data_IF_146108492163
#
_entry.id   IF_146108492163
#
_cell.length_a   1.000
_cell.length_b   1.000
_cell.length_c   1.000
_cell.angle_alpha   90.00
_cell.angle_beta   90.00
_cell.angle_gamma   90.00
#
_symmetry.space_group_name_H-M   'P 1'
#
loop_
_entity.id
_entity.type
_entity.pdbx_description
1 polymer ?
#
# COMPACT_ATOMS: atom_id res chain seq x y z
N UNK A 1 -3.06 -8.74 5.33
CA UNK A 1 -2.47 -7.58 6.15
C UNK A 1 -2.65 -6.21 5.84
N UNK A 2 -1.92 -6.34 4.15
CA UNK A 2 -2.20 -5.23 3.05
C UNK A 2 -3.65 -4.76 2.86
N UNK A 3 -4.25 -5.86 2.83
CA UNK A 3 -5.91 -5.47 2.64
C UNK A 3 -6.29 -4.78 4.08
N UNK A 4 -5.75 -5.27 5.37
CA UNK A 4 -5.96 -4.85 6.07
C UNK A 4 -5.81 -2.93 6.54
N UNK A 5 -4.37 -3.08 6.35
CA UNK A 5 -3.94 -1.55 6.01
C UNK A 5 -5.28 -0.80 4.73
N UNK A 6 -5.11 -1.02 3.95
CA UNK A 6 -6.03 -0.71 2.94
C UNK A 6 -7.89 -0.54 3.60
N UNK A 7 -8.40 -1.13 3.96
CA UNK A 7 -9.71 -1.16 4.64
C UNK A 7 -9.57 0.14 5.47
N UNK A 8 -8.74 0.43 6.45
CA UNK A 8 -8.84 1.26 7.34
C UNK A 8 -8.38 2.76 6.79
N UNK A 9 -7.66 2.74 5.86
CA UNK A 9 -7.52 3.54 5.17
C UNK A 9 -8.56 4.26 4.25
N UNK A 10 -9.78 3.07 4.08
CA UNK A 10 -11.25 3.66 3.14
C UNK A 10 -11.86 3.73 4.51
N UNK A 11 -11.70 3.32 5.15
CA UNK A 11 -12.58 3.58 6.36
C UNK A 11 -12.42 5.58 6.81
N UNK A 12 -11.26 6.04 6.78
CA UNK A 12 -10.91 6.86 7.17
C UNK A 12 -11.52 8.19 5.64
N UNK A 13 -11.73 7.23 4.63
CA UNK A 13 -12.37 8.00 3.39
C UNK A 13 -13.71 8.01 3.26
N UNK A 14 -14.51 7.58 4.51
CA UNK A 14 -15.84 7.06 4.41
C UNK A 14 -16.62 6.57 4.25
N UNK A 15 -15.65 5.33 3.36
CA UNK A 15 -16.28 3.98 2.88
C UNK A 15 -16.65 2.93 4.62
N UNK A 16 -18.01 2.66 4.50
CA UNK A 16 -18.19 1.61 5.99
C UNK A 16 -18.78 0.66 5.12
N UNK A 17 -18.95 0.27 3.93
CA UNK A 17 -19.29 -0.70 3.48
C UNK A 17 -18.50 -2.18 3.47
N UNK A 18 -17.42 -1.97 3.96
CA UNK A 18 -16.06 -3.04 4.60
C UNK A 18 -16.54 -3.24 6.15
N UNK A 19 -16.91 -2.59 6.76
CA UNK A 19 -16.93 -3.07 8.03
C UNK A 19 -18.30 -3.42 8.36
N UNK A 20 -19.39 -3.32 7.66
CA UNK A 20 -21.01 -3.99 7.72
C UNK A 20 -21.30 -5.12 7.11
N UNK A 21 -19.84 -5.68 6.24
CA UNK A 21 -19.89 -6.61 5.82
C UNK A 21 -19.27 -8.16 7.12
N UNK A 22 -19.76 -8.12 7.95
CA UNK A 22 -19.54 -8.66 9.14
C UNK A 22 -18.71 -9.96 8.69
N UNK A 23 -19.15 -10.48 8.00
CA UNK A 23 -18.44 -12.11 7.94
C UNK A 23 -17.03 -12.43 7.49
N UNK A 24 -16.92 -11.13 7.02
CA UNK A 24 -15.28 -11.12 6.47
C UNK A 24 -14.07 -10.85 7.35
N UNK A 25 -14.53 -10.13 8.44
CA UNK A 25 -13.57 -9.15 9.46
C UNK A 25 -12.89 -10.12 10.60
N UNK A 26 -13.37 -11.44 10.73
CA UNK A 26 -12.10 -12.27 12.18
C UNK A 26 -11.45 -13.15 11.35
N UNK A 27 -11.06 -13.22 12.53
CA UNK A 27 -10.34 -14.87 12.04
C UNK A 27 -11.11 -15.98 12.35
N UNK A 28 -11.38 -17.04 10.96
CA UNK A 28 -12.08 -17.74 11.06
C UNK A 28 -12.04 -19.06 11.95
N UNK A 29 -10.61 -19.32 12.38
CA UNK A 29 -9.60 -20.66 12.36
C UNK A 29 -10.01 -20.59 14.30
N UNK A 30 -10.35 -19.43 14.44
CA UNK A 30 -10.53 -19.00 15.95
C UNK A 30 -12.28 -18.74 16.64
N UNK A 31 -12.62 -19.17 17.17
CA UNK A 31 -14.29 -19.26 17.52
C UNK A 31 -14.10 -18.38 18.60
N UNK A 32 -13.23 -17.83 19.49
CA UNK A 32 -12.97 -16.32 20.57
C UNK A 32 -12.97 -15.28 19.52
N UNK A 33 -12.14 -15.32 18.09
CA UNK A 33 -11.83 -13.85 17.62
C UNK A 33 -13.45 -13.53 16.69
N UNK A 34 -14.52 -14.11 17.47
CA UNK A 34 -16.12 -12.98 16.90
C UNK A 34 -16.15 -12.45 17.75
N UNK A 35 -15.92 -12.55 18.92
CA UNK A 35 -16.54 -12.03 20.27
C UNK A 35 -15.19 -10.36 20.44
N UNK A 36 -14.44 -10.75 19.67
CA UNK A 36 -13.28 -9.56 19.65
C UNK A 36 -13.42 -8.84 19.14
N UNK A 37 -13.22 -7.05 19.32
CA UNK A 37 -13.56 -6.23 17.94
C UNK A 37 -11.72 -6.59 17.11
N UNK A 38 -12.24 -6.07 16.06
CA UNK A 38 -10.88 -5.79 15.13
C UNK A 38 -10.23 -4.32 15.58
N UNK A 39 -9.35 -4.57 15.72
CA UNK A 39 -8.41 -3.52 16.09
C UNK A 39 -7.10 -3.07 15.62
N UNK A 40 -6.62 -2.01 14.98
CA UNK A 40 -6.28 -1.41 14.44
C UNK A 40 -5.13 -0.35 15.44
N UNK A 41 -4.03 -1.03 15.15
CA UNK A 41 -2.72 0.53 15.77
C UNK A 41 -1.50 0.61 14.76
N UNK A 42 -1.82 2.18 13.99
CA UNK A 42 -0.73 2.60 12.92
C UNK A 42 -0.04 3.63 13.52
N UNK A 43 1.57 3.41 13.16
CA UNK A 43 2.36 4.69 13.69
C UNK A 43 2.90 4.90 11.96
N UNK A 44 2.62 6.52 11.70
CA UNK A 44 3.08 7.46 10.24
C UNK A 44 3.79 8.84 10.67
N UNK A 45 4.39 8.81 9.72
CA UNK A 45 4.69 10.22 9.71
C UNK A 45 4.24 11.36 8.08
N UNK A 46 4.26 12.16 8.12
CA UNK A 46 3.48 12.90 7.46
C UNK A 46 4.01 14.36 7.57
N UNK A 47 4.35 15.40 6.47
CA UNK A 47 5.01 16.40 6.86
C UNK A 47 5.47 17.06 8.09
N UNK A 48 6.59 16.33 8.52
CA UNK A 48 7.22 16.76 9.79
C UNK A 48 6.30 16.06 11.23
N UNK A 49 5.37 15.81 11.14
CA UNK A 49 4.57 15.10 12.36
C UNK A 49 4.45 14.02 12.40
N UNK A 50 4.76 13.43 13.77
CA UNK A 50 4.48 11.76 13.46
C UNK A 50 3.14 11.59 14.36
N UNK A 51 2.43 10.45 14.08
CA UNK A 51 1.32 10.17 14.02
C UNK A 51 0.86 8.93 14.65
N UNK A 52 -0.12 8.79 15.74
CA UNK A 52 -0.82 7.29 16.34
C UNK A 52 -2.36 6.90 15.98
N UNK A 53 -2.86 6.62 14.84
CA UNK A 53 -4.08 5.95 15.00
C UNK A 53 -4.41 5.05 15.31
N UNK A 54 -5.73 4.59 16.73
CA UNK A 54 -5.73 3.38 17.11
C UNK A 54 -7.61 3.48 16.74
N UNK A 55 -7.93 2.47 16.25
CA UNK A 55 -8.97 1.97 15.85
C UNK A 55 -9.42 0.66 16.17
N UNK A 56 -10.76 0.82 16.89
CA UNK A 56 -11.12 -0.36 17.45
C UNK A 56 -12.70 -0.14 17.14
N UNK A 57 -12.98 -1.36 16.11
CA UNK A 57 -14.41 -1.77 15.21
C UNK A 57 -15.03 -3.36 16.14
N UNK A 58 -16.31 -3.31 15.78
CA UNK A 58 -17.19 -4.30 16.20
C UNK A 58 -18.36 -4.16 15.49
N UNK A 59 -18.70 -5.46 14.48
CA UNK A 59 -20.34 -5.65 14.46
C UNK A 59 -20.54 -4.10 13.82
N UNK A 60 -20.06 -3.26 12.67
CA UNK A 60 -20.08 -1.87 11.96
C UNK A 60 -20.31 -0.99 12.82
N UNK A 61 -19.85 -1.19 14.40
CA UNK A 61 -19.92 0.04 14.69
C UNK A 61 -18.15 0.60 15.61
N UNK A 62 -17.59 1.95 15.72
CA UNK A 62 -16.49 2.33 15.80
C UNK A 62 -16.94 1.92 17.66
N UNK A 63 -16.17 1.46 18.16
CA UNK A 63 -15.54 1.44 19.71
C UNK A 63 -15.21 2.21 20.68
N UNK A 64 -13.74 2.46 19.86
CA UNK A 64 -13.42 3.19 20.53
C UNK A 64 -12.22 3.83 19.02
N UNK A 65 -11.82 5.03 19.07
CA UNK A 65 -10.90 5.58 18.02
C UNK A 65 -10.29 6.61 18.50
N UNK A 66 -8.57 6.86 18.35
CA UNK A 66 -7.95 7.91 18.93
C UNK A 66 -6.71 8.28 18.21
N UNK A 67 -6.67 9.45 17.98
CA UNK A 67 -5.48 10.14 17.21
C UNK A 67 -4.32 10.95 17.42
N UNK A 68 -3.09 10.28 17.99
CA UNK A 68 -2.08 11.29 18.41
C UNK A 68 -1.29 11.74 17.83
N UNK A 69 -0.82 12.87 17.73
CA UNK A 69 0.02 13.27 17.38
C UNK A 69 1.30 14.12 17.61
N UNK A 70 2.96 14.11 17.70
CA UNK A 70 3.84 14.58 18.08
C UNK A 70 4.74 15.11 16.99
N UNK A 71 6.03 15.59 17.39
CA UNK A 71 7.03 15.65 16.30
C UNK A 71 8.13 14.96 16.26
N UNK A 72 8.68 14.41 15.34
CA UNK A 72 9.98 13.17 15.98
C UNK A 72 11.14 13.54 16.67
N UNK A 73 11.42 12.93 17.89
CA UNK A 73 11.97 13.52 18.81
C UNK A 73 11.32 14.15 19.69
N UNK A 74 10.59 14.50 19.61
CA UNK A 74 10.22 15.14 21.04
C UNK A 74 9.25 14.24 21.76
N UNK A 75 9.16 14.43 23.46
CA UNK A 75 8.35 13.25 24.07
C UNK A 75 6.45 14.17 24.07
N UNK A 76 6.47 15.60 23.83
CA UNK A 76 5.21 16.23 23.54
C UNK A 76 4.70 15.21 22.56
N UNK A 77 3.76 14.59 23.42
CA UNK A 77 2.43 14.22 22.49
C UNK A 77 1.05 15.22 22.26
N UNK A 78 0.40 15.12 21.36
CA UNK A 78 -0.85 15.93 21.45
C UNK A 78 -2.33 15.08 21.47
N UNK A 79 -2.96 14.99 21.93
CA UNK A 79 -4.68 14.42 20.63
C UNK A 79 -5.21 15.17 20.33
N UNK A 80 -5.25 14.97 18.82
CA UNK A 80 -5.65 15.36 17.61
C UNK A 80 -7.51 15.05 17.94
N UNK A 81 -7.82 13.86 18.41
CA UNK A 81 -9.07 13.50 18.53
C UNK A 81 -9.06 11.69 19.42
N UNK A 82 -10.07 12.12 20.21
CA UNK A 82 -10.23 10.59 20.97
C UNK A 82 -11.35 10.67 21.15
N UNK A 83 -12.36 8.98 21.02
CA UNK A 83 -13.70 8.95 20.87
C UNK A 83 -13.35 7.32 21.61
N UNK A 84 -14.67 7.46 22.96
CA UNK A 84 -14.46 6.12 23.49
C UNK A 84 -16.33 5.73 23.66
N UNK A 85 -16.75 5.06 23.27
CA UNK A 85 -17.95 4.99 23.47
C UNK A 85 -19.16 6.12 23.38
N UNK A 86 -19.19 6.69 24.45
CA UNK A 86 -20.21 8.08 23.94
C UNK A 86 -19.34 9.13 24.73
N UNK A 87 -18.08 9.36 24.80
CA UNK A 87 -17.17 10.19 25.19
C UNK A 87 -16.65 10.76 24.03
N UNK A 88 -16.33 11.78 23.99
CA UNK A 88 -15.49 12.50 22.57
C UNK A 88 -14.64 13.37 23.32
N UNK A 89 -13.59 13.67 22.89
CA UNK A 89 -12.82 14.30 23.01
C UNK A 89 -12.39 15.11 21.82
N UNK A 90 -11.84 16.45 21.36
CA UNK A 90 -11.13 16.68 19.91
C UNK A 90 -9.87 17.49 20.71
N UNK A 91 -9.06 17.63 20.28
CA UNK A 91 -7.67 18.94 20.12
C UNK A 91 -8.59 19.87 19.54
N UNK A 92 -6.88 20.66 20.10
CA UNK A 92 -7.50 22.01 19.07
C UNK A 92 -6.92 21.75 18.19
N UNK A 93 -5.45 20.93 17.77
CA UNK A 93 -5.53 21.04 16.28
C UNK A 93 -6.08 20.05 15.16
N UNK A 94 -7.11 19.20 15.61
CA UNK A 94 -8.05 18.95 14.56
C UNK A 94 -8.99 19.93 13.73
N UNK A 95 -9.14 21.61 14.38
CA UNK A 95 -9.72 22.18 13.78
C UNK A 95 -11.77 21.94 13.77
N UNK A 96 -11.90 22.69 13.32
CA UNK A 96 -13.34 22.67 13.79
C UNK A 96 -14.10 21.66 13.32
N UNK A 97 -14.68 20.89 13.80
CA UNK A 97 -15.52 19.50 13.21
C UNK A 97 -16.99 19.50 13.75
N UNK A 98 -17.41 19.34 12.73
CA UNK A 98 -19.12 19.50 13.21
C UNK A 98 -19.96 18.36 13.16
N UNK A 99 -19.82 17.61 14.59
CA UNK A 99 -20.33 16.97 15.36
C UNK A 99 -22.13 16.64 15.65
N UNK A 100 -22.65 17.61 14.91
CA UNK A 100 -24.38 17.65 15.28
C UNK A 100 -25.00 16.07 15.18
N UNK A 101 -24.63 15.27 14.41
CA UNK A 101 -24.89 13.89 14.12
C UNK A 101 -23.40 13.27 13.72
N UNK A 102 -22.62 12.56 14.67
CA UNK A 102 -21.74 11.19 14.55
C UNK A 102 -22.57 9.79 14.83
N UNK A 103 -22.82 9.23 13.20
CA UNK A 103 -23.10 7.75 13.32
C UNK A 103 -22.09 6.73 13.94
N UNK A 104 -22.94 5.55 14.73
CA UNK A 104 -22.24 5.12 15.33
C UNK A 104 -20.86 3.96 14.19
N UNK A 105 -21.23 3.77 13.33
CA UNK A 105 -20.23 3.31 12.01
C UNK A 105 -19.36 4.32 11.14
N UNK A 106 -19.58 5.34 11.93
CA UNK A 106 -18.38 6.64 11.40
C UNK A 106 -17.21 6.82 11.62
N UNK A 107 -16.19 6.57 11.37
CA UNK A 107 -14.76 7.01 11.76
C UNK A 107 -14.52 8.99 11.60
N UNK A 108 -13.57 9.53 13.11
CA UNK A 108 -13.76 10.58 12.75
C UNK A 108 -12.46 11.26 12.13
N UNK A 109 -11.93 10.25 11.00
CA UNK A 109 -11.06 10.80 10.04
C UNK A 109 -11.95 11.38 8.75
N UNK A 110 -12.77 10.77 8.40
CA UNK A 110 -13.96 11.35 7.26
C UNK A 110 -14.03 12.46 7.89
N UNK A 111 -14.03 13.27 8.92
CA UNK A 111 -14.27 15.09 9.30
C UNK A 111 -13.06 15.51 9.63
N UNK A 112 -12.01 15.16 9.45
CA UNK A 112 -10.60 15.73 9.18
C UNK A 112 -10.77 16.83 8.11
N UNK A 113 -10.39 17.94 7.83
CA UNK A 113 -10.57 19.00 6.82
C UNK A 113 -9.33 19.09 5.78
N UNK A 114 -9.62 17.93 4.88
CA UNK A 114 -8.02 18.36 4.02
C UNK A 114 -7.68 20.13 4.28
N UNK A 115 -8.52 21.19 4.09
CA UNK A 115 -8.62 22.35 4.11
C UNK A 115 -8.59 23.35 5.33
N UNK A 116 -8.39 22.50 5.93
CA UNK A 116 -7.81 22.86 8.01
C UNK A 116 -6.87 24.16 7.80
N UNK A 117 -7.28 24.82 8.63
CA UNK A 117 -6.00 25.77 8.83
C UNK A 117 -5.04 24.93 9.86
N UNK A 118 -5.55 23.87 10.35
CA UNK A 118 -4.36 23.34 10.69
C UNK A 118 -3.63 22.22 9.86
N UNK A 119 -1.89 22.67 10.30
CA UNK A 119 -1.20 21.73 9.08
C UNK A 119 -1.11 20.84 9.45
N UNK A 120 -1.10 20.58 10.91
CA UNK A 120 -1.09 18.59 11.66
C UNK A 120 -2.93 17.96 10.92
N UNK A 121 -3.57 18.30 11.45
CA UNK A 121 -5.26 17.81 10.57
C UNK A 121 -5.07 17.41 9.41
N UNK A 122 -4.50 18.92 8.13
CA UNK A 122 -4.28 18.31 7.02
C UNK A 122 -3.14 17.25 6.75
N UNK A 123 -2.32 17.21 7.26
CA UNK A 123 -1.07 15.78 6.97
C UNK A 123 -2.14 14.67 7.76
N UNK A 124 -2.53 15.00 8.36
CA UNK A 124 -3.20 13.91 8.83
C UNK A 124 -4.01 12.88 7.86
N UNK A 125 -5.01 14.24 6.96
CA UNK A 125 -6.53 13.75 6.28
C UNK A 125 -5.39 13.23 5.17
N UNK A 126 -4.40 13.95 4.66
CA UNK A 126 -3.73 13.46 3.31
C UNK A 126 -2.93 12.10 3.18
N UNK A 127 -2.41 11.63 4.56
CA UNK A 127 -1.92 10.37 4.49
C UNK A 127 -2.91 9.22 3.89
N UNK A 128 -4.35 9.38 4.62
CA UNK A 128 -5.29 8.74 4.21
C UNK A 128 -5.89 8.56 3.02
N UNK A 129 -5.93 9.87 2.33
CA UNK A 129 -6.19 9.94 1.39
C UNK A 129 -5.55 9.73 0.32
N UNK A 130 -3.79 9.21 0.54
CA UNK A 130 -2.87 9.36 -1.19
C UNK A 130 -2.65 7.87 -0.67
N UNK A 131 -3.07 7.22 0.15
CA UNK A 131 -2.77 5.59 -0.17
C UNK A 131 -3.23 5.03 -1.36
N UNK A 132 -2.52 4.38 -1.92
CA UNK A 132 -2.87 3.79 -3.06
C UNK A 132 -2.57 2.19 -2.94
N UNK A 133 -3.52 1.64 -3.72
CA UNK A 133 -3.44 -0.13 -3.53
C UNK A 133 -3.85 -0.39 -5.09
N UNK A 134 -2.94 -1.32 -4.96
CA UNK A 134 -2.67 -2.67 -6.60
C UNK A 134 -2.87 -3.61 -6.09
N UNK A 135 -3.86 -4.37 -6.54
CA UNK A 135 -4.21 -5.75 -6.42
C UNK A 135 -3.53 -6.67 -7.40
N UNK A 136 -3.59 -8.29 -7.38
CA UNK A 136 -3.59 -8.45 -8.22
C UNK A 136 -4.02 -8.59 -9.55
N UNK A 137 -5.12 -8.09 -9.72
CA UNK A 137 -6.40 -8.85 -10.51
C UNK A 137 -6.73 -7.06 -11.22
N UNK A 138 -5.83 -6.27 -10.59
CA UNK A 138 -6.61 -4.77 -11.36
C UNK A 138 -5.51 -5.08 -12.80
N UNK A 139 -4.84 -5.09 -13.58
CA UNK A 139 -4.33 -4.92 -14.48
C UNK A 139 -5.29 -6.20 -15.99
N UNK A 140 -6.33 -6.90 -14.92
CA UNK A 140 -7.58 -7.42 -15.75
C UNK A 140 -8.29 -6.39 -17.00
N UNK A 141 -8.30 -5.40 -16.49
CA UNK A 141 -9.03 -3.82 -16.65
C UNK A 141 -8.47 -3.15 -17.37
N UNK A 142 -8.11 -2.46 -18.31
CA UNK A 142 -7.60 -1.16 -18.83
C UNK A 142 -7.93 -0.38 -17.69
N UNK A 143 -6.28 0.40 -17.25
CA UNK A 143 -6.30 1.33 -16.37
C UNK A 143 -6.89 2.48 -16.51
N UNK A 144 -7.04 3.21 -15.64
CA UNK A 144 -7.41 4.87 -16.22
C UNK A 144 -5.70 5.72 -15.87
N UNK A 145 -5.36 5.58 -17.55
CA UNK A 145 -4.12 6.17 -17.28
C UNK A 145 -4.12 8.06 -17.04
N UNK A 146 -3.14 8.59 -17.25
CA UNK A 146 -3.43 10.11 -17.05
C UNK A 146 -3.37 10.62 -18.77
N UNK A 147 -4.32 11.40 -19.28
CA UNK A 147 -4.49 12.18 -20.45
C UNK A 147 -3.31 13.33 -20.81
N UNK A 148 -3.21 14.11 -19.16
CA UNK A 148 -2.07 15.22 -20.02
C UNK A 148 -0.74 14.60 -20.07
N UNK A 149 -0.36 15.12 -21.12
CA UNK A 149 1.04 15.06 -21.93
C UNK A 149 2.54 15.42 -21.19
N UNK A 150 2.43 15.42 -20.08
CA UNK A 150 3.60 15.51 -18.95
C UNK A 150 3.59 14.28 -18.38
N UNK A 151 2.71 13.43 -17.96
CA UNK A 151 2.35 12.71 -16.86
C UNK A 151 2.46 11.42 -17.69
N UNK A 152 2.02 11.39 -18.84
CA UNK A 152 2.05 10.27 -20.08
C UNK A 152 3.61 10.14 -20.78
N UNK A 153 3.79 10.85 -20.56
CA UNK A 153 5.74 11.05 -21.36
C UNK A 153 6.64 10.49 -20.18
N UNK A 154 5.96 10.81 -19.05
CA UNK A 154 6.40 10.00 -17.64
C UNK A 154 6.71 8.51 -17.88
N UNK A 155 5.28 8.22 -17.47
CA UNK A 155 4.82 6.90 -17.87
C UNK A 155 6.12 5.88 -18.88
N UNK A 156 5.91 6.47 -20.05
CA UNK A 156 5.93 6.16 -21.39
C UNK A 156 7.80 6.22 -21.27
N UNK A 157 8.74 6.81 -20.75
CA UNK A 157 9.95 6.65 -20.49
C UNK A 157 10.22 5.57 -19.49
N UNK A 158 9.29 5.42 -18.48
CA UNK A 158 9.86 4.73 -17.58
C UNK A 158 9.76 2.83 -18.02
N UNK A 159 8.43 2.52 -18.56
CA UNK A 159 8.11 1.69 -19.64
C UNK A 159 9.82 1.53 -20.22
N UNK A 160 10.02 2.49 -21.33
CA UNK A 160 11.01 2.44 -22.22
C UNK A 160 12.12 2.05 -21.28
N UNK A 161 12.77 2.19 -20.31
CA UNK A 161 13.47 1.87 -19.37
C UNK A 161 13.86 0.59 -18.68
N UNK A 162 12.20 -0.13 -18.90
CA UNK A 162 12.35 -1.29 -18.92
C UNK A 162 12.32 -2.18 -19.82
N UNK A 163 13.08 -1.89 -21.16
CA UNK A 163 13.03 -2.12 -22.07
C UNK A 163 11.45 -3.00 -22.87
N UNK A 164 10.90 -1.91 -23.03
CA UNK A 164 9.36 -2.02 -23.27
C UNK A 164 9.09 -0.77 -24.54
N UNK A 165 8.63 -1.42 -25.55
CA UNK A 165 8.92 -0.74 -27.12
C UNK A 165 7.64 0.45 -27.07
N UNK A 166 6.72 0.70 -25.63
CA UNK A 166 5.63 1.95 -25.76
C UNK A 166 6.07 3.31 -26.00
N UNK A 167 5.46 3.48 -27.00
CA UNK A 167 6.40 5.35 -27.36
C UNK A 167 5.36 5.99 -26.10
N UNK A 168 3.99 6.06 -26.79
CA UNK A 168 2.70 6.71 -26.34
C UNK A 168 1.45 5.48 -25.71
N UNK A 169 0.32 6.46 -25.53
CA UNK A 169 -1.55 5.72 -25.35
C UNK A 169 -2.10 6.63 -25.59
N UNK A 170 -3.19 6.21 -25.74
CA UNK A 170 -4.55 6.85 -26.73
C UNK A 170 -5.69 6.32 -26.18
N UNK A 171 -6.50 6.81 -25.73
CA UNK A 171 -8.13 6.16 -24.61
C UNK A 171 -9.10 7.10 -26.10
N UNK A 172 -9.13 6.02 -26.59
CA UNK A 172 -10.16 6.30 -28.03
C UNK A 172 -11.55 5.60 -27.22
N UNK A 173 -12.58 6.75 -27.55
CA UNK A 173 -14.07 6.18 -27.32
C UNK A 173 -14.74 5.64 -28.62
N UNK A 174 -14.85 4.39 -28.98
CA UNK A 174 -15.40 4.17 -30.47
C UNK A 174 -17.16 4.30 -30.09
N UNK A 175 -17.83 4.68 -31.33
CA UNK A 175 -18.87 4.81 -31.22
C UNK A 175 -19.49 3.68 -31.17
N UNK A 176 -20.42 3.04 -30.01
CA UNK A 176 -20.97 1.42 -29.83
C UNK A 176 -20.72 1.19 -28.60
N UNK A 177 -19.47 1.30 -28.39
CA UNK A 177 -19.01 0.49 -27.45
C UNK A 177 -19.02 1.52 -26.24
N UNK A 178 -19.78 0.55 -24.69
CA UNK A 178 -20.08 1.37 -23.15
C UNK A 178 -18.17 1.85 -22.69
N UNK A 179 -17.14 1.30 -23.02
CA UNK A 179 -16.23 0.76 -22.54
C UNK A 179 -15.26 2.04 -23.13
N UNK A 180 -14.58 2.62 -23.11
CA UNK A 180 -13.18 2.85 -23.50
C UNK A 180 -11.82 2.27 -24.21
N UNK A 181 -11.51 1.88 -25.37
CA UNK A 181 -10.37 1.44 -25.99
C UNK A 181 -9.23 2.37 -25.85
N UNK A 182 -8.39 1.43 -24.77
CA UNK A 182 -6.70 1.40 -24.61
C UNK A 182 -5.78 1.37 -25.94
N UNK A 183 -5.88 2.14 -26.13
CA UNK A 183 -4.43 1.82 -27.55
C UNK A 183 -3.32 2.42 -27.44
N UNK A 184 -2.09 1.00 -27.12
CA UNK A 184 -0.64 1.48 -27.27
C UNK A 184 -0.06 1.35 -28.29
N UNK A 185 0.74 2.48 -28.83
CA UNK A 185 1.62 2.79 -29.86
C UNK A 185 3.04 2.45 -29.23
N UNK A 186 3.58 1.52 -30.05
CA UNK A 186 4.65 0.77 -30.54
C UNK A 186 5.51 1.46 -31.42
N UNK A 187 7.00 1.50 -31.17
CA UNK A 187 8.30 1.54 -31.76
C UNK A 187 8.57 0.28 -32.56
N UNK A 188 9.52 0.30 -33.80
CA UNK A 188 9.97 -0.47 -34.02
C UNK A 188 11.78 0.15 -34.55
N UNK A 189 12.72 -1.00 -34.99
CA UNK A 189 13.79 -0.61 -34.92
C UNK A 189 14.86 0.08 -35.97
N UNK A 190 13.41 0.04 -37.27
CA UNK A 190 13.01 0.45 -37.81
C UNK A 190 12.47 2.21 -38.46
N UNK A 191 11.67 2.42 -36.89
CA UNK A 191 11.28 3.65 -36.63
C UNK A 191 10.14 3.66 -36.99
N UNK A 192 9.22 2.47 -37.57
CA UNK A 192 8.26 2.35 -37.99
C UNK A 192 7.09 2.07 -36.37
N UNK A 193 5.44 2.69 -36.48
CA UNK A 193 4.84 2.64 -35.10
C UNK A 193 4.24 1.44 -35.82
N UNK A 194 3.29 0.83 -34.54
CA UNK A 194 2.07 0.14 -34.69
C UNK A 194 1.26 0.19 -33.28
N UNK A 195 0.28 0.27 -33.98
CA UNK A 195 -1.06 0.15 -32.23
C UNK A 195 -1.12 -1.26 -32.26
N UNK A 196 -1.35 -1.44 -30.33
CA UNK A 196 -1.92 -2.69 -30.05
C UNK A 196 -3.10 -2.50 -29.00
N UNK A 197 -4.26 -2.80 -28.80
CA UNK A 197 -5.38 -2.54 -28.12
C UNK A 197 -4.41 -3.43 -26.60
N UNK A 198 -5.28 -2.85 -25.61
CA UNK A 198 -4.54 -3.31 -24.37
C UNK A 198 -4.74 -4.61 -24.11
N UNK A 199 -6.24 -4.92 -24.61
CA UNK A 199 -6.77 -6.12 -24.70
C UNK A 199 -5.85 -7.23 -24.90
N UNK A 200 -5.43 -6.91 -26.13
CA UNK A 200 -4.18 -7.55 -27.33
C UNK A 200 -3.03 -8.20 -26.41
N UNK A 201 -2.64 -6.84 -25.18
CA UNK A 201 -0.87 -6.79 -24.62
C UNK A 201 -0.57 -8.29 -23.74
N UNK A 202 0.69 -8.27 -23.55
CA UNK A 202 0.87 -9.47 -22.77
C UNK A 202 0.45 -9.14 -21.05
N UNK A 203 0.17 -10.03 -20.60
CA UNK A 203 -0.46 -10.30 -19.02
C UNK A 203 1.02 -9.39 -18.20
N UNK A 204 2.59 -9.46 -18.75
CA UNK A 204 3.36 -8.40 -18.01
C UNK A 204 2.87 -7.24 -18.50
N UNK A 205 2.91 -6.77 -19.84
CA UNK A 205 2.60 -5.77 -20.08
C UNK A 205 1.64 -4.85 -19.36
N UNK A 206 0.08 -5.56 -19.64
CA UNK A 206 -0.80 -5.33 -18.79
C UNK A 206 -0.69 -4.77 -17.47
N UNK A 207 -0.26 -5.53 -16.62
CA UNK A 207 0.19 -5.53 -15.05
C UNK A 207 0.95 -3.98 -14.88
N UNK A 208 2.08 -4.10 -16.19
CA UNK A 208 3.02 -2.79 -15.98
C UNK A 208 2.16 -1.29 -16.58
N UNK A 209 1.54 -1.73 -17.35
CA UNK A 209 0.67 -0.53 -17.48
C UNK A 209 -0.55 -0.09 -16.54
N UNK A 210 -0.71 -0.97 -15.56
CA UNK A 210 -1.76 -0.54 -14.17
C UNK A 210 -0.67 -0.32 -12.86
N UNK A 211 0.17 -0.51 -13.01
CA UNK A 211 1.12 -0.48 -11.55
C UNK A 211 1.94 0.80 -11.63
N UNK A 212 2.43 1.05 -13.18
CA UNK A 212 3.43 2.36 -13.40
C UNK A 212 2.87 3.19 -12.97
N UNK A 213 1.91 3.47 -13.26
CA UNK A 213 0.67 5.35 -12.99
C UNK A 213 0.69 5.03 -11.23
N UNK A 214 0.74 4.37 -10.79
CA UNK A 214 0.72 4.34 -9.29
C UNK A 214 2.03 4.43 -8.46
N UNK A 215 3.39 3.57 -9.09
CA UNK A 215 4.16 3.88 -8.68
C UNK A 215 4.80 5.56 -9.15
N UNK A 216 4.52 6.26 -10.30
CA UNK A 216 4.50 7.54 -10.48
C UNK A 216 3.77 8.69 -9.32
N UNK A 217 2.82 8.05 -9.37
CA UNK A 217 1.88 9.03 -8.26
C UNK A 217 2.40 8.92 -6.96
N UNK A 218 2.78 7.68 -6.38
CA UNK A 218 3.18 7.05 -5.04
C UNK A 218 4.70 7.60 -5.05
N UNK A 219 5.90 7.97 -5.77
CA UNK A 219 6.82 8.74 -5.31
C UNK A 219 6.71 10.11 -6.00
N UNK A 220 5.41 11.13 -6.64
CA UNK A 220 5.48 12.28 -6.91
C UNK A 220 4.57 13.20 -5.56
N UNK A 221 4.21 12.02 -5.30
CA UNK A 221 3.02 12.49 -3.79
C UNK A 221 3.50 12.17 -2.15
N UNK A 222 5.07 11.19 -2.31
CA UNK A 222 5.80 11.05 -1.34
C UNK A 222 4.50 10.07 -0.15
N UNK A 223 3.79 8.87 -0.93
CA UNK A 223 2.76 8.28 -0.56
C UNK A 223 3.03 7.11 -0.20
N UNK A 224 2.30 6.33 0.67
CA UNK A 224 2.34 4.70 0.58
C UNK A 224 1.30 4.07 -0.25
N UNK A 225 2.48 3.06 -1.24
CA UNK A 225 1.80 2.39 -2.44
C UNK A 225 1.89 1.09 -1.60
N UNK A 226 0.56 0.15 -1.61
CA UNK A 226 0.54 -1.28 -1.40
C UNK A 226 0.49 -1.71 -2.59
N UNK A 227 0.95 -3.23 -2.58
CA UNK A 227 0.75 -4.05 -3.59
C UNK A 227 0.76 -5.21 -3.29
N UNK A 228 -0.53 -6.34 -3.50
CA UNK A 228 -0.21 -7.17 -3.37
C UNK A 228 -0.32 -8.52 -4.75
N UNK A 229 0.78 -9.64 -4.32
CA UNK A 229 1.37 -10.28 -5.13
C UNK A 229 2.12 -9.17 -6.24
N UNK A 230 3.19 -8.81 -6.11
CA UNK A 230 3.44 -7.51 -6.99
C UNK A 230 4.78 -8.30 -8.16
N UNK A 231 5.27 -9.29 -8.01
CA UNK A 231 5.61 -10.37 -8.55
C UNK A 231 5.37 -10.76 -9.38
N UNK A 232 3.73 -11.36 -9.57
CA UNK A 232 3.21 -12.30 -10.41
C UNK A 232 3.39 -11.94 -11.95
N UNK A 233 3.95 -12.85 -12.77
CA UNK A 233 3.82 -12.47 -14.15
C UNK A 233 5.17 -11.32 -14.61
N UNK A 234 5.50 -10.91 -13.39
CA UNK A 234 7.09 -9.67 -13.42
C UNK A 234 8.63 -10.84 -13.99
N UNK A 235 8.91 -10.28 -14.49
CA UNK A 235 10.69 -10.75 -14.59
C UNK A 235 11.29 -10.10 -13.54
N UNK A 236 12.05 -11.16 -13.00
CA UNK A 236 12.43 -10.47 -11.80
C UNK A 236 13.31 -9.00 -11.87
N UNK A 237 13.98 -8.47 -13.25
CA UNK A 237 14.98 -7.59 -13.37
C UNK A 237 13.70 -6.56 -13.18
N UNK A 238 12.65 -6.54 -13.80
CA UNK A 238 11.28 -5.32 -13.74
C UNK A 238 11.40 -5.46 -12.68
N UNK A 239 10.84 -6.47 -11.58
CA UNK A 239 10.74 -5.94 -10.27
C UNK A 239 11.92 -5.56 -9.66
N UNK A 240 12.58 -5.58 -9.12
CA UNK A 240 14.21 -4.75 -8.97
C UNK A 240 14.24 -3.64 -9.72
N UNK A 241 13.82 -3.11 -10.58
CA UNK A 241 14.10 -1.60 -11.24
C UNK A 241 12.96 -0.98 -10.65
N UNK A 242 11.75 -1.74 -10.26
CA UNK A 242 10.69 -0.84 -9.26
C UNK A 242 10.98 -0.52 -7.73
N UNK A 243 11.87 -1.51 -7.55
CA UNK A 243 12.47 -1.20 -5.86
C UNK A 243 13.23 -0.45 -5.92
N UNK A 244 13.89 0.07 -7.06
CA UNK A 244 15.40 0.88 -6.88
C UNK A 244 14.50 2.14 -6.96
N UNK A 245 13.70 2.60 -7.74
CA UNK A 245 13.33 3.80 -7.77
C UNK A 245 12.50 3.84 -6.40
N UNK A 246 12.49 3.16 -4.95
CA UNK A 246 11.76 3.87 -3.86
C UNK A 246 12.93 3.80 -3.12
N UNK A 247 14.45 3.39 -3.43
CA UNK A 247 15.74 3.07 -2.75
C UNK A 247 16.36 4.30 -2.88
N UNK A 248 16.22 4.81 -4.33
CA UNK A 248 16.70 6.02 -5.19
C UNK A 248 16.64 6.95 -4.75
N UNK A 249 17.66 7.95 -3.92
CA UNK A 249 16.75 9.54 -3.24
C UNK A 249 16.79 10.40 -4.28
N UNK A 250 17.47 10.38 -5.15
CA UNK A 250 16.74 11.27 -6.10
C UNK A 250 15.78 10.58 -7.02
N UNK A 251 15.33 9.95 -7.09
CA UNK A 251 13.94 9.19 -7.74
C UNK A 251 12.95 9.62 -6.63
N UNK A 252 12.88 9.55 -5.39
CA UNK A 252 12.66 9.20 -4.47
C UNK A 252 12.25 10.69 -3.59
N UNK A 253 12.42 11.67 -3.55
CA UNK A 253 12.66 13.31 -3.16
C UNK A 253 11.64 13.00 -1.90
N UNK A 254 10.30 12.77 -1.67
CA UNK A 254 9.33 12.73 -1.37
C UNK A 254 9.30 11.68 -0.59
N UNK A 255 9.92 10.69 -0.55
CA UNK A 255 9.98 9.29 0.57
C UNK A 255 8.90 8.94 0.86
N UNK A 256 8.47 8.38 -0.46
CA UNK A 256 7.05 7.64 -0.62
C UNK A 256 7.95 6.17 -0.37
N UNK A 257 6.24 5.53 0.21
CA UNK A 257 7.16 4.15 0.82
C UNK A 257 5.94 3.00 -0.19
N UNK A 258 6.64 1.70 -0.75
CA UNK A 258 6.12 0.32 -1.40
C UNK A 258 6.07 -0.60 -0.06
N UNK A 259 5.11 -0.78 -0.04
CA UNK A 259 4.96 -1.99 1.19
C UNK A 259 3.97 -3.19 0.11
N UNK A 260 4.62 -4.58 -0.22
CA UNK A 260 4.36 -5.56 -1.11
C UNK A 260 4.45 -6.37 -0.44
N UNK A 261 3.64 -7.68 -1.06
CA UNK A 261 3.99 -8.93 -1.04
C UNK A 261 4.56 -9.81 -2.07
N UNK A 262 5.04 -11.07 -2.11
CA UNK A 262 5.80 -11.49 -3.10
C UNK A 262 6.44 -13.32 -2.49
N UNK A 263 5.99 -13.60 -3.47
CA UNK A 263 6.81 -15.10 -3.63
C UNK A 263 8.30 -15.56 -4.47
N UNK A 264 8.87 -14.34 -4.82
CA UNK A 264 10.08 -14.15 -5.63
C UNK A 264 11.40 -14.44 -4.36
N UNK A 265 11.74 -15.29 -4.45
CA UNK A 265 13.56 -15.26 -3.57
C UNK A 265 14.01 -14.72 -4.46
N UNK A 266 14.48 -14.29 -5.56
CA UNK A 266 15.13 -13.30 -6.39
C UNK A 266 15.23 -11.95 -5.92
N UNK A 267 14.92 -11.75 -4.92
CA UNK A 267 14.96 -10.45 -4.48
C UNK A 267 15.13 -10.20 -2.77
N UNK A 268 14.88 -11.49 -2.23
CA UNK A 268 15.72 -11.84 -1.26
C UNK A 268 17.24 -11.70 -1.21
N UNK A 269 17.63 -10.84 -1.58
CA UNK A 269 19.27 -10.52 -1.62
C UNK A 269 19.66 -9.58 -0.68
N UNK A 270 21.14 -9.06 -0.21
CA UNK A 270 21.33 -8.13 0.55
C UNK A 270 21.58 -7.32 -0.43
N UNK A 271 21.94 -7.20 -1.47
CA UNK A 271 21.91 -5.87 -2.60
C UNK A 271 21.20 -5.46 -3.10
N UNK A 272 19.43 -6.11 -2.68
CA UNK A 272 18.30 -5.43 -3.39
C UNK A 272 17.51 -5.45 -2.17
N UNK A 273 17.37 -5.61 -0.69
CA UNK A 273 16.67 -5.61 0.37
C UNK A 273 17.75 -5.76 1.63
N UNK A 274 17.39 -4.45 2.52
CA UNK A 274 18.17 -4.72 3.77
C UNK A 274 16.59 -6.02 4.76
N UNK A 275 17.60 -6.35 5.48
CA UNK A 275 16.94 -7.91 6.51
C UNK A 275 15.97 -6.89 7.31
N UNK A 276 15.92 -5.97 7.35
CA UNK A 276 14.55 -4.86 8.22
C UNK A 276 13.70 -4.64 7.12
N UNK A 277 13.94 -4.83 6.17
CA UNK A 277 12.65 -4.73 4.98
C UNK A 277 12.23 -5.66 4.47
N UNK A 278 12.22 -6.66 5.12
CA UNK A 278 11.44 -8.50 4.73
C UNK A 278 11.10 -8.92 5.60
N UNK A 279 10.09 -8.80 5.87
CA UNK A 279 9.05 -10.03 6.46
C UNK A 279 8.47 -11.16 6.12
N UNK A 280 8.83 -12.03 7.09
CA UNK A 280 8.44 -13.58 6.38
C UNK A 280 7.12 -14.08 7.31
N UNK A 281 6.36 -14.53 6.49
CA UNK A 281 4.71 -14.71 6.91
C UNK A 281 4.83 -16.70 7.13
N UNK A 282 4.74 -16.77 8.34
CA UNK A 282 4.58 -18.26 8.25
C UNK A 282 3.29 -18.66 9.39
N UNK A 283 3.28 -20.26 9.32
CA UNK A 283 2.08 -20.82 10.19
C UNK A 283 2.51 -22.04 11.18
N UNK A 284 3.34 -21.80 12.19
CA UNK A 284 3.91 -22.81 12.82
C UNK A 284 2.73 -23.42 13.40
N UNK A 285 3.13 -25.39 13.52
CA UNK A 285 1.72 -26.28 13.41
C UNK A 285 1.06 -25.83 15.05
N UNK A 286 -0.19 -25.90 14.80
CA UNK A 286 -1.01 -25.51 15.75
C UNK A 286 -1.69 -24.66 16.15
N UNK A 287 -0.95 -23.71 15.99
CA UNK A 287 -0.97 -21.91 16.07
C UNK A 287 -1.57 -20.84 14.58
N UNK A 288 -1.30 -20.34 15.06
CA UNK A 288 -1.65 -18.68 13.90
C UNK A 288 -1.18 -18.38 13.04
N UNK A 289 -1.25 -17.69 12.16
CA UNK A 289 -0.13 -17.15 11.01
C UNK A 289 0.29 -15.64 12.16
N UNK A 290 1.77 -16.05 11.81
CA UNK A 290 2.97 -15.13 12.11
C UNK A 290 3.72 -14.33 10.99
N UNK A 291 3.77 -13.29 11.61
CA UNK A 291 4.29 -12.27 10.40
C UNK A 291 5.76 -11.61 11.01
N UNK A 292 6.97 -12.31 10.72
CA UNK A 292 8.16 -11.50 11.84
C UNK A 292 9.13 -10.92 10.54
N UNK A 293 9.61 -9.47 10.99
CA UNK A 293 10.74 -9.41 10.43
C UNK A 293 12.15 -10.04 10.49
N UNK A 294 12.66 -10.64 9.43
CA UNK A 294 13.90 -11.09 9.44
C UNK A 294 15.32 -10.61 10.19
N UNK A 295 15.31 -9.25 10.69
CA UNK A 295 16.17 -8.24 11.49
C UNK A 295 16.05 -8.39 13.01
N UNK A 296 14.68 -9.62 13.34
CA UNK A 296 14.52 -9.85 14.39
C UNK A 296 14.39 -11.72 14.36
N UNK A 297 14.59 -12.41 13.33
CA UNK A 297 14.51 -13.44 13.64
C UNK A 297 15.84 -14.18 14.27
N UNK A 298 15.74 -15.41 15.47
CA UNK A 298 16.68 -15.77 16.15
C UNK A 298 17.28 -17.96 15.51
N UNK A 299 18.02 -17.58 14.70
CA UNK A 299 18.44 -18.87 14.61
C UNK A 299 18.52 -19.81 16.03
N UNK A 300 18.67 -21.38 15.41
CA UNK A 300 18.74 -22.05 16.56
C UNK A 300 19.88 -21.87 17.59
N UNK A 301 20.67 -21.35 17.06
CA UNK A 301 22.48 -20.73 17.60
C UNK A 301 21.80 -19.22 18.58
N UNK A 302 20.65 -18.68 18.34
CA UNK A 302 20.66 -17.45 19.46
C UNK A 302 21.27 -16.33 18.39
N UNK A 303 21.61 -16.38 17.21
CA UNK A 303 22.13 -15.38 16.28
C UNK A 303 21.42 -14.61 15.07
N UNK A 304 21.27 -13.18 15.18
CA UNK A 304 20.51 -12.80 13.71
C UNK A 304 21.15 -13.13 12.33
N UNK A 305 19.97 -13.54 11.77
CA UNK A 305 20.79 -13.37 10.00
C UNK A 305 21.58 -12.30 9.74
N UNK A 306 22.99 -12.65 9.41
CA UNK A 306 23.89 -11.66 8.79
C UNK A 306 23.08 -10.74 7.62
N UNK A 307 24.24 -9.36 7.56
CA UNK A 307 23.26 -8.60 6.60
C UNK A 307 24.07 -8.85 5.17
N UNK A 308 25.11 -9.88 4.81
CA UNK A 308 25.86 -10.33 3.95
C UNK A 308 25.42 -11.69 3.56
N UNK A 309 24.21 -12.56 4.04
CA UNK A 309 23.86 -14.06 3.56
C UNK A 309 23.06 -13.89 2.92
N UNK A 310 23.06 -14.77 2.09
CA UNK A 310 22.54 -15.38 0.74
C UNK A 310 20.76 -15.52 1.50
N UNK A 311 19.95 -14.41 1.48
CA UNK A 311 18.49 -14.74 2.20
C UNK A 311 17.85 -15.88 1.42
N UNK A 312 17.61 -15.41 0.45
CA UNK A 312 17.19 -16.41 -0.80
C UNK A 312 17.00 -18.15 -0.48
N UNK A 313 18.75 -18.01 -0.34
CA UNK A 313 18.92 -19.90 -0.43
C UNK A 313 19.03 -20.29 1.09
N UNK A 314 18.53 -19.16 1.89
CA UNK A 314 18.81 -19.79 3.83
C UNK A 314 17.17 -19.82 4.14
N UNK A 315 16.28 -18.95 3.23
CA UNK A 315 14.80 -19.21 3.17
C UNK A 315 14.12 -20.69 2.34
N UNK A 316 14.72 -20.84 1.60
CA UNK A 316 14.31 -21.97 0.76
C UNK A 316 15.02 -23.45 1.16
N UNK A 317 16.14 -23.20 2.11
CA UNK A 317 16.64 -24.47 2.89
C UNK A 317 16.16 -24.19 4.24
N UNK A 318 14.92 -23.52 4.78
CA UNK A 318 13.99 -23.58 5.80
C UNK A 318 14.99 -23.13 7.01
N UNK A 319 16.00 -22.30 6.87
CA UNK A 319 16.78 -21.85 7.99
C UNK A 319 15.61 -20.29 9.04
N UNK A 320 15.09 -19.65 8.18
CA UNK A 320 13.90 -18.95 8.78
C UNK A 320 12.62 -19.41 9.37
N UNK A 321 12.15 -20.73 9.18
CA UNK A 321 11.17 -20.93 10.06
C UNK A 321 10.04 -21.05 9.15
N UNK A 322 10.16 -20.47 7.74
CA UNK A 322 8.60 -20.05 6.78
C UNK A 322 8.59 -20.74 6.14
N UNK A 323 9.20 -22.29 5.87
CA UNK A 323 9.02 -22.88 4.47
C UNK A 323 7.71 -23.76 4.65
N UNK A 324 6.58 -23.77 3.73
CA UNK A 324 6.02 -24.53 3.59
C UNK A 324 6.54 -26.18 3.57
N UNK A 325 5.28 -26.52 4.74
CA UNK A 325 5.49 -28.14 5.36
C UNK A 325 5.40 -29.00 4.48
N UNK A 326 6.22 -29.25 3.53
CA UNK A 326 5.81 -30.77 2.66
C UNK A 326 6.30 -31.86 3.29
#
# INVERSE_FOLDING_TARGET
>A
ILEALWNVCRLAAGDFSLITSSVRSYCRLDNTCRELPLSFDLLFRRNGFLFRYQLDVKQGAVLEENMFYGKPGSDDAGVLFARKANELHIGNEAGKMDFSTLPAGVSLLRYLDPKSSSECAKAAASWFSQVLFFREHDYKKAPDLPSEVEERQVICRLLQAMDIDILDYSITKEQGFDDPSLILTHGKADGNTFFVSFNEESTGIRKLLTLIPLVVKSLRLGSLLLADDLDNVLHPHLLRFILSLYQDHEKNPHHAQLVFTSHNTAILNPAVMRRDEICLCCRPEGTDAVLYPLSSYKKENGLIPRNDEAYGKQYLEGRYGANPRI
#
